data_IF_289610845637
#
_entry.id   IF_289610845637
#
_cell.length_a   1.000
_cell.length_b   1.000
_cell.length_c   1.000
_cell.angle_alpha   90.00
_cell.angle_beta   90.00
_cell.angle_gamma   90.00
#
_symmetry.space_group_name_H-M   'P 1'
#
loop_
_entity.id
_entity.type
_entity.pdbx_description
1 polymer ?
#
# COMPACT_ATOMS: atom_id res chain seq x y z
N UNK A 1 -8.93 23.73 12.85
CA UNK A 1 -8.60 24.29 14.04
C UNK A 1 -7.70 23.65 14.45
N UNK A 2 -6.82 24.53 14.99
CA UNK A 2 -5.29 24.60 15.36
C UNK A 2 -4.71 23.04 15.65
N UNK A 3 -3.90 22.28 14.85
CA UNK A 3 -2.75 21.04 14.98
C UNK A 3 -2.41 21.69 16.44
N UNK A 4 -2.71 20.63 17.38
CA UNK A 4 -1.84 21.03 18.78
C UNK A 4 -0.17 20.86 18.34
N UNK A 5 0.31 22.06 18.83
CA UNK A 5 1.96 21.94 18.83
C UNK A 5 2.41 20.23 19.44
N UNK A 6 3.18 19.84 17.78
CA UNK A 6 3.78 18.24 18.91
C UNK A 6 4.98 18.34 19.81
N UNK A 7 5.67 19.54 20.07
CA UNK A 7 6.24 19.68 21.07
C UNK A 7 5.26 19.51 22.32
N UNK A 8 4.14 20.16 22.73
CA UNK A 8 3.42 20.56 23.94
C UNK A 8 2.32 19.24 24.15
N UNK A 9 2.53 18.18 22.67
CA UNK A 9 1.91 17.15 23.26
C UNK A 9 2.89 16.16 23.72
N UNK A 10 4.23 15.91 23.75
CA UNK A 10 5.18 15.43 23.74
C UNK A 10 5.79 16.10 25.24
N UNK A 11 5.59 16.89 25.44
CA UNK A 11 5.66 17.98 26.56
C UNK A 11 4.93 16.80 27.81
N UNK A 12 3.60 17.28 27.80
CA UNK A 12 2.37 16.24 28.23
C UNK A 12 2.64 15.04 28.67
N UNK A 13 2.84 14.21 27.56
CA UNK A 13 3.46 13.15 27.55
C UNK A 13 4.45 13.03 28.88
N UNK A 14 5.60 13.13 28.36
CA UNK A 14 6.81 13.46 29.17
C UNK A 14 6.56 13.87 30.56
N UNK A 15 5.69 14.99 30.87
CA UNK A 15 5.35 15.70 32.36
C UNK A 15 5.04 14.62 33.26
N UNK A 16 3.64 13.64 32.54
CA UNK A 16 3.16 12.40 33.10
C UNK A 16 3.99 11.17 33.68
N UNK A 17 5.29 11.12 32.98
CA UNK A 17 6.08 9.65 33.31
C UNK A 17 7.43 10.29 34.22
N UNK A 18 7.55 11.35 34.39
CA UNK A 18 8.64 12.28 34.82
C UNK A 18 8.53 12.46 36.61
N UNK A 19 8.78 11.13 37.08
CA UNK A 19 8.42 10.56 38.34
C UNK A 19 10.12 10.32 39.00
N UNK A 20 10.32 10.83 40.17
CA UNK A 20 11.76 10.53 40.75
C UNK A 20 11.59 9.22 41.52
N UNK A 21 12.31 8.81 42.09
CA UNK A 21 12.15 7.54 42.81
C UNK A 21 11.62 7.28 44.20
N UNK A 22 11.14 8.59 44.91
CA UNK A 22 10.62 8.78 45.88
C UNK A 22 8.88 8.86 45.67
N UNK A 23 8.53 9.65 44.68
CA UNK A 23 7.65 9.79 44.25
C UNK A 23 7.31 8.53 43.38
N UNK A 24 7.66 7.15 42.50
CA UNK A 24 7.42 5.91 42.40
C UNK A 24 7.23 5.18 43.40
N UNK A 25 8.04 4.95 44.63
CA UNK A 25 7.90 4.34 45.49
C UNK A 25 6.33 4.59 46.52
N UNK A 26 5.88 5.93 46.57
CA UNK A 26 5.04 6.91 46.89
C UNK A 26 3.74 5.68 46.55
N UNK A 27 3.32 6.42 45.31
CA UNK A 27 2.78 5.86 44.42
C UNK A 27 2.01 4.63 44.25
N UNK A 28 3.35 3.61 44.66
CA UNK A 28 3.58 1.92 44.36
C UNK A 28 2.75 1.85 45.76
N UNK A 29 3.29 2.29 46.82
CA UNK A 29 3.07 2.11 48.08
C UNK A 29 1.01 1.94 48.37
N UNK A 30 0.81 3.17 47.58
CA UNK A 30 -0.64 3.58 48.17
C UNK A 30 -1.43 2.78 47.22
N UNK A 31 -1.15 2.41 45.83
CA UNK A 31 -1.75 1.90 44.87
C UNK A 31 -2.06 0.25 45.90
N UNK A 32 -1.04 -0.71 46.35
CA UNK A 32 -1.27 -1.36 46.59
C UNK A 32 -1.92 -1.48 47.88
N UNK A 33 -1.85 -0.50 48.95
CA UNK A 33 -2.65 -0.27 50.29
C UNK A 33 -4.19 -0.05 49.78
N UNK A 34 -4.23 0.68 48.75
CA UNK A 34 -5.70 1.37 47.99
C UNK A 34 -5.74 2.84 48.83
N UNK A 35 -5.00 2.98 50.39
CA UNK A 35 -5.44 4.07 51.20
C UNK A 35 -4.23 4.49 52.09
N UNK A 36 -3.16 5.28 52.51
CA UNK A 36 -2.52 5.37 53.37
C UNK A 36 -2.45 6.53 53.86
N UNK A 37 -1.94 6.93 55.13
CA UNK A 37 -1.37 8.28 56.12
C UNK A 37 -0.17 8.40 55.54
N UNK A 38 0.56 9.51 55.31
CA UNK A 38 1.87 10.20 55.66
C UNK A 38 2.89 9.73 56.33
N UNK A 39 1.78 9.49 57.64
CA UNK A 39 3.13 8.29 58.61
C UNK A 39 3.37 6.68 58.03
N UNK A 40 2.28 6.48 57.87
CA UNK A 40 2.23 4.91 57.10
C UNK A 40 2.79 4.37 55.92
N UNK A 41 3.12 5.92 54.98
CA UNK A 41 3.43 6.23 53.47
C UNK A 41 5.05 6.27 54.06
N UNK A 42 5.81 6.92 54.95
CA UNK A 42 6.92 7.05 55.09
C UNK A 42 7.77 5.52 56.15
N UNK A 43 6.81 4.97 56.96
CA UNK A 43 7.19 3.70 57.40
C UNK A 43 7.08 2.21 56.56
N UNK A 44 6.45 2.58 55.09
CA UNK A 44 6.50 1.47 54.02
C UNK A 44 6.99 2.16 53.23
N UNK A 45 8.02 2.99 52.95
CA UNK A 45 8.72 3.32 52.35
C UNK A 45 10.49 3.80 52.19
N UNK A 46 11.26 4.20 51.75
CA UNK A 46 12.82 4.41 52.08
C UNK A 46 13.07 6.37 51.87
N UNK A 47 11.33 6.84 52.08
CA UNK A 47 10.99 8.33 52.23
C UNK A 47 11.10 8.99 53.26
N UNK A 48 12.30 9.87 53.54
CA UNK A 48 12.04 10.47 54.71
C UNK A 48 10.92 11.52 55.02
N UNK A 49 10.39 10.95 56.35
CA UNK A 49 8.94 11.87 57.12
C UNK A 49 8.87 13.22 56.60
N UNK A 50 9.89 13.82 56.69
CA UNK A 50 9.87 15.48 56.48
C UNK A 50 9.46 15.75 54.36
N UNK A 51 9.92 14.79 53.95
CA UNK A 51 9.66 14.47 53.04
C UNK A 51 8.15 13.82 51.70
N UNK A 52 7.39 13.26 53.02
CA UNK A 52 6.25 12.89 52.19
C UNK A 52 5.25 13.11 52.03
N UNK A 53 5.13 14.36 52.58
CA UNK A 53 3.51 15.64 52.36
C UNK A 53 4.20 16.31 50.44
N UNK A 54 5.13 16.65 50.52
CA UNK A 54 5.63 17.00 49.40
C UNK A 54 5.33 15.89 47.61
N UNK A 55 6.12 14.90 48.07
CA UNK A 55 5.75 13.82 47.84
C UNK A 55 4.25 13.51 47.00
N UNK A 56 3.80 13.35 48.12
CA UNK A 56 2.03 12.86 47.93
C UNK A 56 1.34 13.89 47.06
N UNK A 57 1.58 15.59 47.43
CA UNK A 57 1.49 16.47 47.09
C UNK A 57 1.21 16.62 45.89
N UNK A 58 2.81 16.32 45.17
CA UNK A 58 3.54 16.26 43.89
C UNK A 58 2.67 15.62 42.98
N UNK A 59 2.69 14.40 43.29
CA UNK A 59 1.85 12.89 43.10
C UNK A 59 0.17 13.32 43.02
N UNK A 60 -0.50 13.75 43.74
CA UNK A 60 -1.86 14.83 43.75
C UNK A 60 -1.74 15.56 42.77
N UNK A 61 -0.92 16.58 42.63
CA UNK A 61 -1.04 17.75 41.32
C UNK A 61 -0.65 17.14 39.74
N UNK A 62 -0.44 15.98 39.94
CA UNK A 62 -0.10 15.34 38.63
C UNK A 62 -1.40 14.46 38.53
N UNK A 63 -2.52 14.15 39.52
CA UNK A 63 -3.74 13.30 39.59
C UNK A 63 -3.33 11.90 39.47
N UNK A 64 -2.28 11.26 40.00
CA UNK A 64 -1.89 10.12 40.29
C UNK A 64 -2.66 9.65 41.95
N UNK A 65 -2.26 10.35 42.85
CA UNK A 65 -3.04 10.35 43.96
C UNK A 65 -3.90 11.63 44.11
N UNK A 66 -5.14 11.50 44.99
CA UNK A 66 -5.94 12.45 45.86
C UNK A 66 -5.98 12.47 47.49
N UNK A 67 -6.08 13.47 48.28
CA UNK A 67 -5.73 13.64 49.28
C UNK A 67 -6.92 14.55 50.07
N UNK A 68 -7.30 13.43 51.00
CA UNK A 68 -8.30 13.36 51.75
C UNK A 68 -8.39 13.90 52.94
N UNK A 69 -9.08 14.94 53.33
CA UNK A 69 -9.17 15.90 54.27
C UNK A 69 -9.93 15.50 55.60
N UNK A 70 -9.03 14.48 55.94
CA UNK A 70 -9.49 13.90 57.37
C UNK A 70 -8.51 14.26 58.56
N UNK A 71 -7.94 13.54 59.79
CA UNK A 71 -7.24 13.60 60.37
C UNK A 71 -6.74 12.37 61.11
N UNK A 72 -6.18 11.47 61.19
CA UNK A 72 -4.90 12.00 59.58
C UNK A 72 -4.63 12.31 58.25
N UNK A 73 -4.67 12.93 57.62
CA UNK A 73 -4.94 13.25 56.05
C UNK A 73 -4.62 12.11 55.65
N UNK A 74 -5.41 11.16 54.70
CA UNK A 74 -5.58 10.11 54.05
C UNK A 74 -5.11 10.15 52.60
N UNK A 75 -4.44 9.59 52.24
CA UNK A 75 -3.71 9.73 50.52
C UNK A 75 -4.61 8.39 49.67
N UNK A 76 -5.19 8.53 48.53
CA UNK A 76 -5.41 7.23 48.04
C UNK A 76 -4.93 7.53 46.53
N UNK A 77 -4.81 6.18 46.20
CA UNK A 77 -4.89 6.29 45.36
C UNK A 77 -6.33 5.99 43.72
N UNK A 78 -5.45 7.21 42.92
CA UNK A 78 -6.37 7.03 41.49
C UNK A 78 -6.83 5.98 40.73
N UNK A 79 -7.46 5.68 40.07
CA UNK A 79 -7.59 4.19 39.26
C UNK A 79 -6.83 4.49 38.10
N UNK A 80 -5.72 3.41 38.04
CA UNK A 80 -4.94 3.47 36.81
C UNK A 80 -5.34 4.24 35.60
N UNK A 81 -6.47 3.46 35.02
CA UNK A 81 -7.35 3.79 33.34
C UNK A 81 -7.45 5.73 33.88
N UNK A 82 -8.04 5.71 34.77
CA UNK A 82 -8.98 7.74 35.07
C UNK A 82 -7.71 8.15 34.92
N UNK A 83 -5.81 7.66 35.84
CA UNK A 83 -5.10 8.26 36.11
C UNK A 83 -4.00 8.20 34.97
N UNK A 84 -4.18 7.92 33.96
CA UNK A 84 -3.12 7.84 32.96
C UNK A 84 -4.46 8.06 31.34
N UNK A 85 -5.89 8.43 31.91
CA UNK A 85 -6.29 8.79 30.47
C UNK A 85 -5.87 9.55 29.66
N UNK A 86 -5.77 11.25 30.35
CA UNK A 86 -5.11 12.33 29.55
C UNK A 86 -3.83 12.09 28.85
N UNK A 87 -3.06 11.01 29.54
CA UNK A 87 -1.90 10.39 28.61
C UNK A 87 -1.61 9.69 27.74
N UNK A 88 -2.32 8.72 27.34
CA UNK A 88 -3.10 8.00 26.88
C UNK A 88 -3.50 8.69 25.55
N UNK A 89 -4.35 9.40 25.69
CA UNK A 89 -5.02 9.95 24.48
C UNK A 89 -4.29 11.27 23.72
N UNK A 90 -3.36 11.50 24.81
CA UNK A 90 -2.62 12.42 24.03
C UNK A 90 -1.05 12.10 23.34
N UNK A 91 -0.84 10.38 24.04
CA UNK A 91 0.27 10.03 22.82
C UNK A 91 -0.58 9.21 21.86
N UNK A 92 -2.08 9.03 22.12
CA UNK A 92 -2.16 8.25 20.55
C UNK A 92 -2.45 9.78 19.57
N UNK A 93 -2.93 10.86 19.93
CA UNK A 93 -3.06 12.09 19.14
C UNK A 93 -1.88 12.32 18.79
N UNK A 94 -0.69 12.59 19.77
CA UNK A 94 0.80 12.32 18.99
C UNK A 94 1.26 11.42 18.23
N UNK A 95 1.16 10.52 18.17
CA UNK A 95 1.09 9.22 17.25
C UNK A 95 0.59 9.58 15.94
N UNK A 96 -0.79 9.63 16.05
CA UNK A 96 -1.29 10.18 14.91
C UNK A 96 -1.20 11.29 14.22
N UNK A 97 -0.38 12.19 14.88
CA UNK A 97 0.19 13.52 14.04
C UNK A 97 1.67 13.14 13.85
N UNK A 98 2.13 13.02 14.25
CA UNK A 98 3.24 12.15 14.04
C UNK A 98 3.34 11.58 13.22
N UNK A 99 2.47 10.26 12.69
CA UNK A 99 2.65 9.56 11.69
C UNK A 99 1.64 10.59 10.41
N UNK A 100 0.84 10.98 10.61
CA UNK A 100 0.32 12.18 9.26
C UNK A 100 1.55 13.03 8.48
N UNK A 101 2.69 13.96 9.73
CA UNK A 101 3.65 14.35 9.14
C UNK A 101 4.62 13.40 8.78
N UNK A 102 4.86 12.33 8.77
CA UNK A 102 5.91 10.98 8.59
C UNK A 102 5.25 11.11 7.10
N UNK A 103 3.97 11.19 6.97
CA UNK A 103 3.17 10.29 6.11
C UNK A 103 2.98 11.20 4.69
N UNK A 104 3.17 12.43 4.97
CA UNK A 104 3.09 13.72 3.97
C UNK A 104 3.91 13.26 2.80
N UNK A 105 3.40 12.86 1.83
CA UNK A 105 4.34 12.41 0.79
C UNK A 105 5.45 13.56 0.47
N UNK A 106 6.61 12.59 1.06
CA UNK A 106 7.55 13.99 0.49
C UNK A 106 7.43 14.66 -0.57
N UNK A 107 6.84 15.75 -0.71
CA UNK A 107 6.72 16.55 -2.11
C UNK A 107 8.08 16.18 -2.81
N UNK A 108 7.85 16.06 -3.77
CA UNK A 108 8.71 15.71 -4.73
C UNK A 108 10.46 16.12 -4.64
N UNK A 109 11.32 14.69 -5.14
CA UNK A 109 12.52 14.66 -5.62
C UNK A 109 13.07 13.24 -6.15
N UNK A 110 12.36 12.41 -5.42
CA UNK A 110 13.31 11.15 -5.74
C UNK A 110 12.19 10.04 -6.77
N UNK A 111 12.64 9.82 -8.02
CA UNK A 111 11.89 9.07 -9.01
C UNK A 111 11.89 7.47 -7.78
N UNK A 112 12.90 7.20 -6.84
CA UNK A 112 12.88 5.90 -5.72
C UNK A 112 12.80 6.25 -4.63
N UNK A 113 12.24 5.99 -3.34
CA UNK A 113 12.09 6.08 -2.30
C UNK A 113 12.57 4.77 -1.14
N UNK A 114 13.74 5.16 0.07
CA UNK A 114 13.85 3.89 0.43
C UNK A 114 12.73 3.86 1.88
N UNK A 115 12.13 3.30 2.08
CA UNK A 115 11.08 3.29 3.47
C UNK A 115 11.64 2.01 4.92
N UNK A 116 11.94 2.66 5.62
CA UNK A 116 12.26 1.56 6.88
C UNK A 116 10.93 1.14 7.88
N UNK A 117 9.92 1.95 7.76
CA UNK A 117 8.94 1.84 8.50
C UNK A 117 8.08 1.12 8.14
N UNK A 118 7.25 -0.09 8.89
CA UNK A 118 6.06 -1.03 8.83
C UNK A 118 4.91 0.24 7.85
N UNK A 119 4.71 0.62 8.93
CA UNK A 119 3.27 1.95 8.89
C UNK A 119 3.34 2.54 7.42
N UNK A 120 4.66 2.80 6.88
CA UNK A 120 4.80 3.57 5.86
C UNK A 120 4.44 2.77 4.55
N UNK A 121 5.10 1.29 4.74
CA UNK A 121 4.90 0.21 3.55
C UNK A 121 3.71 -0.15 3.35
N UNK A 122 3.29 0.03 4.51
CA UNK A 122 1.45 -0.39 4.40
C UNK A 122 0.87 1.08 3.74
N UNK A 123 1.09 2.06 4.13
CA UNK A 123 0.61 3.18 3.85
C UNK A 123 0.24 3.64 1.98
N UNK A 124 1.92 2.89 1.59
CA UNK A 124 2.24 3.21 0.11
C UNK A 124 1.28 2.02 -0.71
N UNK A 125 1.56 1.24 -0.32
CA UNK A 125 0.89 -0.49 -0.74
C UNK A 125 -1.02 -0.16 -0.85
N UNK A 126 -1.17 1.17 -0.15
CA UNK A 126 -2.13 0.87 -0.24
C UNK A 126 -3.13 2.63 -1.18
N UNK A 127 -1.75 3.37 -1.48
CA UNK A 127 -1.67 4.99 -2.06
C UNK A 127 -1.59 4.16 -3.51
N UNK A 128 -0.74 2.75 -4.20
CA UNK A 128 -0.86 2.19 -5.27
C UNK A 128 -1.79 1.98 -5.50
N UNK A 129 -2.71 1.24 -4.55
CA UNK A 129 -4.07 0.31 -5.07
C UNK A 129 -5.24 1.96 -5.35
N UNK A 130 -5.20 2.66 -4.42
CA UNK A 130 -6.18 3.92 -4.72
C UNK A 130 -5.46 4.56 -6.02
N UNK A 131 -4.52 4.62 -6.15
CA UNK A 131 -3.91 5.39 -7.61
C UNK A 131 -4.05 4.49 -8.64
N UNK A 132 -4.28 3.51 -8.73
CA UNK A 132 -4.93 2.16 -9.74
C UNK A 132 -6.24 2.96 -10.78
N UNK A 133 -6.06 3.07 -11.85
CA UNK A 133 -6.89 3.29 -12.92
C UNK A 133 -7.10 2.44 -13.74
N UNK A 134 -6.53 1.65 -14.58
CA UNK A 134 -6.96 0.66 -15.07
C UNK A 134 -6.50 -0.78 -15.27
N UNK A 135 -5.16 -0.90 -14.38
CA UNK A 135 -4.02 -1.90 -14.34
C UNK A 135 -3.34 -1.91 -12.83
N UNK A 136 -3.60 -2.91 -11.74
CA UNK A 136 -3.00 -3.13 -10.39
C UNK A 136 -2.32 -4.79 -10.62
N UNK A 137 -1.05 -4.79 -10.28
CA UNK A 137 -0.52 -6.10 -10.15
C UNK A 137 -0.12 -6.13 -8.48
N UNK A 138 -0.26 -7.30 -8.38
CA UNK A 138 -0.29 -7.57 -6.76
C UNK A 138 0.79 -8.90 -6.64
N UNK A 139 1.25 -8.64 -4.89
CA UNK A 139 1.92 -9.77 -4.72
C UNK A 139 1.71 -9.64 -2.67
N UNK A 140 0.26 -10.19 -2.01
CA UNK A 140 0.13 -9.46 -0.72
C UNK A 140 0.34 -10.55 0.25
N UNK A 141 0.53 -10.77 0.89
CA UNK A 141 -0.33 -11.82 2.11
C UNK A 141 -1.40 -12.00 2.44
N UNK A 142 -1.76 -13.21 2.84
CA UNK A 142 -3.21 -13.43 3.25
C UNK A 142 -3.74 -12.19 4.72
N UNK A 143 -2.80 -11.49 5.31
CA UNK A 143 -3.09 -10.53 5.92
C UNK A 143 -2.89 -9.22 5.26
N UNK A 144 -2.54 -8.99 4.72
CA UNK A 144 -2.93 -7.50 3.75
C UNK A 144 -3.70 -7.86 2.84
N UNK A 145 -3.90 -9.12 2.24
CA UNK A 145 -5.17 -9.20 1.48
C UNK A 145 -6.44 -8.93 2.06
N UNK A 146 -7.05 -9.38 3.31
CA UNK A 146 -7.70 -9.12 4.03
C UNK A 146 -7.95 -7.52 4.62
N UNK A 147 -6.71 -6.72 4.53
CA UNK A 147 -6.22 -5.63 5.43
C UNK A 147 -6.91 -4.33 4.02
N UNK A 148 -6.70 -5.00 2.69
CA UNK A 148 -7.24 -4.10 1.68
C UNK A 148 -8.44 -4.87 0.65
N UNK A 149 -9.20 -6.01 0.94
CA UNK A 149 -10.00 -6.27 0.76
C UNK A 149 -11.35 -5.27 0.34
N UNK A 150 -11.61 -4.47 0.87
CA UNK A 150 -12.49 -3.30 0.49
C UNK A 150 -11.97 -2.15 -0.59
N UNK A 151 -11.00 -1.89 -0.60
CA UNK A 151 -10.14 -1.14 -1.60
C UNK A 151 -10.18 -1.52 -2.65
N UNK A 152 -9.88 -3.03 -2.92
CA UNK A 152 -9.40 -3.99 -4.13
C UNK A 152 -10.80 -4.17 -4.42
N UNK A 153 -12.02 -4.59 -3.95
CA UNK A 153 -13.24 -4.60 -4.77
C UNK A 153 -13.55 -3.46 -4.97
N UNK A 154 -13.67 -2.17 -4.46
CA UNK A 154 -13.87 -0.86 -4.94
C UNK A 154 -12.87 -0.51 -6.41
N UNK A 155 -11.66 -0.62 -6.47
CA UNK A 155 -11.16 -0.68 -8.05
C UNK A 155 -11.32 -1.62 -8.40
N UNK A 156 -11.63 -3.23 -8.18
CA UNK A 156 -12.18 -3.94 -8.60
C UNK A 156 -13.74 -3.40 -9.71
N UNK A 157 -14.40 -3.09 -8.59
CA UNK A 157 -16.11 -2.30 -9.33
C UNK A 157 -15.79 -1.12 -9.96
N UNK A 158 -14.45 -0.54 -9.86
CA UNK A 158 -14.34 0.67 -10.86
C UNK A 158 -14.04 0.10 -12.19
N UNK A 159 -13.48 -1.64 -12.77
CA UNK A 159 -13.28 -1.48 -13.79
C UNK A 159 -11.73 -1.49 -14.03
N UNK A 160 -11.21 -1.80 -12.57
CA UNK A 160 -9.04 -1.91 -13.18
C UNK A 160 -9.49 -3.01 -12.69
N UNK A 161 -8.21 -3.96 -14.02
CA UNK A 161 -8.12 -4.91 -13.94
C UNK A 161 -7.16 -5.36 -12.96
N UNK A 162 -7.74 -6.68 -12.35
CA UNK A 162 -6.28 -7.03 -11.16
C UNK A 162 -5.48 -8.00 -11.06
N UNK A 163 -4.58 -8.90 -11.40
CA UNK A 163 -3.95 -9.35 -11.06
C UNK A 163 -3.27 -9.64 -9.55
N UNK A 164 -3.87 -10.82 -8.96
CA UNK A 164 -3.43 -10.65 -7.52
C UNK A 164 -3.00 -11.97 -7.13
N UNK A 165 -1.49 -11.93 -6.78
CA UNK A 165 -0.49 -13.11 -6.14
C UNK A 165 -0.57 -13.23 -4.68
N UNK A 166 -1.19 -14.28 -4.03
CA UNK A 166 -1.10 -14.49 -2.87
C UNK A 166 -0.12 -15.20 -1.87
N UNK A 167 0.12 -15.45 -1.15
CA UNK A 167 1.56 -15.66 -0.56
C UNK A 167 2.18 -15.68 0.61
N UNK A 168 2.45 -16.64 2.02
CA UNK A 168 2.53 -18.39 1.66
C UNK A 168 1.28 -19.17 0.67
N UNK A 169 1.17 -19.80 0.13
CA UNK A 169 -0.02 -20.13 -0.43
C UNK A 169 -0.41 -21.25 0.79
N UNK A 170 0.25 -21.76 1.69
CA UNK A 170 -0.46 -22.62 2.50
C UNK A 170 -1.14 -21.75 3.49
N UNK A 171 -1.00 -20.35 3.54
CA UNK A 171 -1.43 -19.01 4.42
C UNK A 171 -2.67 -18.47 3.86
N UNK A 172 -2.89 -19.11 2.60
CA UNK A 172 -4.04 -18.37 1.70
C UNK A 172 -5.61 -18.67 1.60
N UNK A 173 -6.27 -17.99 1.80
CA UNK A 173 -7.70 -18.38 2.27
C UNK A 173 -8.39 -19.53 1.25
N UNK A 174 -9.05 -20.35 1.08
CA UNK A 174 -9.61 -21.19 0.13
C UNK A 174 -10.56 -20.62 -0.48
N UNK A 175 -10.48 -21.05 -1.47
CA UNK A 175 -12.31 -20.63 -2.92
C UNK A 175 -13.30 -20.58 -2.32
N UNK A 176 -13.56 -21.62 -1.11
CA UNK A 176 -14.35 -21.54 -0.40
C UNK A 176 -14.85 -20.93 0.83
N UNK A 177 -13.63 -20.30 1.08
CA UNK A 177 -13.47 -19.49 2.49
C UNK A 177 -13.71 -17.91 1.90
N UNK A 178 -12.91 -17.47 1.02
CA UNK A 178 -12.82 -16.20 -0.01
C UNK A 178 -13.26 -16.14 -0.99
N UNK A 179 -14.34 -15.20 -1.29
CA UNK A 179 -14.52 -14.77 -3.12
C UNK A 179 -13.50 -13.73 -3.27
N UNK A 180 -12.20 -14.52 -4.04
CA UNK A 180 -11.09 -13.85 -4.86
C UNK A 180 -11.86 -13.12 -5.95
N UNK A 181 -12.84 -13.39 -6.87
CA UNK A 181 -13.17 -12.56 -8.29
C UNK A 181 -13.61 -11.30 -8.07
N UNK A 182 -14.44 -11.01 -6.45
CA UNK A 182 -15.07 -9.99 -5.77
C UNK A 182 -13.63 -8.78 -5.57
N UNK A 183 -12.26 -9.51 -5.32
CA UNK A 183 -11.19 -8.15 -5.59
C UNK A 183 -10.14 -8.17 -6.56
N UNK A 184 -10.28 -9.31 -7.57
CA UNK A 184 -9.27 -9.69 -8.31
C UNK A 184 -10.20 -10.12 -9.91
N UNK A 185 -8.86 -9.40 -10.73
CA UNK A 185 -9.72 -10.34 -12.31
C UNK A 185 -9.04 -11.95 -12.07
N UNK A 186 -7.86 -11.97 -11.80
CA UNK A 186 -7.12 -13.35 -11.64
C UNK A 186 -6.64 -13.18 -10.55
N UNK A 187 -6.06 -14.11 -9.65
CA UNK A 187 -5.84 -14.62 -7.89
C UNK A 187 -5.07 -15.71 -8.43
N UNK A 188 -3.70 -15.96 -8.19
CA UNK A 188 -3.00 -16.82 -7.74
C UNK A 188 -2.09 -17.01 -6.26
N UNK A 189 -1.84 -18.47 -5.99
CA UNK A 189 -1.36 -18.74 -4.84
C UNK A 189 0.24 -18.70 -4.96
N UNK A 190 0.79 -18.31 -4.43
CA UNK A 190 2.30 -18.87 -4.41
C UNK A 190 3.40 -19.54 -2.95
N UNK A 191 3.57 -20.69 -3.32
CA UNK A 191 4.24 -21.57 -2.06
C UNK A 191 5.17 -20.72 -1.11
N UNK A 192 5.86 -20.18 -1.73
CA UNK A 192 7.16 -19.75 -0.51
C UNK A 192 7.13 -18.50 0.06
N UNK A 193 7.93 -18.16 1.26
CA UNK A 193 7.83 -17.07 2.05
C UNK A 193 8.41 -15.61 1.73
N UNK A 194 9.34 -16.62 1.11
CA UNK A 194 10.46 -15.50 0.45
C UNK A 194 9.97 -14.50 -0.60
N UNK A 195 8.42 -14.91 -1.33
CA UNK A 195 7.94 -13.93 -2.12
C UNK A 195 7.87 -12.65 -1.60
N UNK A 196 8.27 -11.73 -2.06
CA UNK A 196 8.43 -9.98 -1.48
C UNK A 196 6.81 -10.28 -1.86
N UNK A 197 6.37 -8.69 -0.45
CA UNK A 197 5.06 -7.91 -1.06
C UNK A 197 5.64 -6.78 -2.21
N UNK A 198 4.90 -6.82 -3.18
CA UNK A 198 4.68 -5.67 -4.07
C UNK A 198 2.82 -5.31 -4.77
N UNK A 199 3.37 -4.14 -5.23
CA UNK A 199 1.85 -3.23 -6.11
C UNK A 199 2.33 -2.66 -6.83
N UNK A 200 1.75 -2.40 -8.16
CA UNK A 200 2.26 -1.69 -9.13
C UNK A 200 1.07 -1.10 -9.88
N UNK A 201 0.60 -0.13 -10.08
CA UNK A 201 -0.68 0.46 -10.36
C UNK A 201 0.23 1.44 -11.90
N UNK A 202 -0.76 1.07 -12.91
CA UNK A 202 -0.48 1.41 -14.21
C UNK A 202 0.88 1.74 -14.77
N UNK A 203 1.66 0.73 -14.44
CA UNK A 203 3.14 0.69 -14.50
C UNK A 203 3.84 1.19 -14.36
N UNK A 204 3.39 2.17 -13.35
CA UNK A 204 4.30 3.40 -12.93
C UNK A 204 4.37 3.75 -11.58
N UNK A 205 3.77 4.24 -10.73
CA UNK A 205 3.80 3.66 -9.12
C UNK A 205 3.70 2.35 -8.82
N UNK A 206 4.55 2.11 -7.84
CA UNK A 206 5.13 0.55 -7.50
C UNK A 206 5.37 0.73 -5.92
N UNK A 207 5.40 -0.30 -5.23
CA UNK A 207 5.91 -0.40 -4.24
C UNK A 207 6.32 -1.98 -4.15
N UNK A 208 7.89 -2.11 -3.30
CA UNK A 208 8.09 -3.62 -3.19
C UNK A 208 8.81 -3.45 -1.75
N UNK A 209 8.75 -4.96 -1.20
CA UNK A 209 9.30 -5.07 0.50
C UNK A 209 9.28 -6.69 0.45
N UNK A 210 10.32 -7.23 1.37
CA UNK A 210 10.81 -7.97 1.51
C UNK A 210 9.31 -8.66 3.29
N UNK A 211 8.58 -9.55 2.32
CA UNK A 211 7.45 -9.81 3.58
C UNK A 211 8.06 -9.86 5.32
N UNK A 212 9.66 -10.03 5.00
CA UNK A 212 10.18 -9.83 6.78
C UNK A 212 10.29 -8.20 7.50
N UNK A 213 9.92 -7.46 6.33
CA UNK A 213 9.98 -6.23 6.86
C UNK A 213 8.45 -5.56 6.89
N UNK A 214 7.88 -6.58 6.53
CA UNK A 214 6.40 -6.56 7.08
C UNK A 214 5.71 -7.38 8.25
N UNK A 215 6.65 -8.38 8.62
CA UNK A 215 5.87 -9.43 9.49
C UNK A 215 6.98 -8.78 10.65
N UNK A 216 8.18 -8.66 11.27
CA UNK A 216 8.97 -8.27 12.05
C UNK A 216 9.94 -6.93 11.97
N UNK A 217 10.74 -6.17 13.28
CA UNK A 217 11.16 -5.53 13.59
C UNK A 217 12.62 -5.22 13.32
N UNK A 218 12.85 -6.09 12.40
CA UNK A 218 14.48 -5.94 11.86
C UNK A 218 14.77 -4.88 10.77
N UNK A 219 16.31 -4.47 10.55
CA UNK A 219 16.79 -4.20 9.61
C UNK A 219 16.26 -4.38 7.86
N UNK A 220 15.17 -4.24 7.37
CA UNK A 220 14.68 -4.30 6.05
C UNK A 220 14.49 -2.92 5.55
N UNK A 221 14.01 -2.47 4.11
CA UNK A 221 13.58 -1.47 3.75
C UNK A 221 12.71 -1.82 2.77
N UNK A 222 11.58 -1.26 2.17
CA UNK A 222 10.86 -1.06 1.60
C UNK A 222 11.43 0.07 0.25
N UNK A 223 10.90 -0.09 -0.77
CA UNK A 223 11.51 0.87 -1.82
C UNK A 223 9.79 0.85 -2.78
N UNK A 224 9.94 2.06 -2.65
CA UNK A 224 9.27 3.15 -3.54
C UNK A 224 9.40 3.93 -4.66
N UNK A 225 8.61 3.45 -5.88
CA UNK A 225 9.09 3.87 -7.12
C UNK A 225 7.58 4.95 -7.51
N UNK A 226 7.70 6.37 -7.32
CA UNK A 226 6.90 7.09 -7.46
C UNK A 226 6.91 7.60 -9.11
N UNK A 227 5.49 7.18 -9.31
CA UNK A 227 5.07 7.45 -11.49
C UNK A 227 6.73 7.21 -12.13
N UNK A 228 7.42 6.05 -11.83
CA UNK A 228 8.46 6.34 -12.72
C UNK A 228 8.16 4.55 -13.35
N UNK A 229 8.79 5.48 -14.88
CA UNK A 229 9.57 3.79 -15.98
C UNK A 229 10.02 3.04 -15.06
N UNK A 230 10.42 3.14 -14.38
CA UNK A 230 11.15 1.46 -13.22
C UNK A 230 9.93 0.92 -12.63
N UNK A 231 8.86 1.29 -12.38
CA UNK A 231 7.80 0.47 -12.33
C UNK A 231 7.35 -0.89 -12.96
N UNK A 232 7.71 -0.88 -14.57
CA UNK A 232 8.01 -1.73 -15.29
C UNK A 232 8.43 -2.98 -15.04
N UNK A 233 9.89 -2.79 -14.25
CA UNK A 233 10.89 -3.38 -13.83
C UNK A 233 10.22 -4.19 -12.89
N UNK A 234 9.45 -3.98 -11.51
CA UNK A 234 8.71 -4.76 -11.06
C UNK A 234 7.44 -5.57 -11.52
N UNK A 235 6.87 -4.81 -12.02
CA UNK A 235 5.86 -5.37 -13.40
C UNK A 235 6.75 -6.50 -13.72
N UNK A 236 7.78 -6.78 -14.47
CA UNK A 236 8.52 -7.66 -15.24
C UNK A 236 8.92 -8.81 -14.33
N UNK A 237 9.59 -8.33 -13.54
CA UNK A 237 10.06 -9.53 -12.20
C UNK A 237 8.92 -10.31 -11.94
N UNK A 238 7.56 -9.53 -11.34
CA UNK A 238 6.23 -10.16 -10.94
C UNK A 238 5.90 -11.23 -12.14
N UNK A 239 5.63 -10.83 -13.52
CA UNK A 239 4.61 -11.43 -14.31
C UNK A 239 6.12 -13.06 -14.38
N UNK A 240 7.40 -12.61 -14.82
CA UNK A 240 8.16 -13.56 -15.25
C UNK A 240 8.66 -14.62 -14.03
N UNK A 241 8.84 -13.73 -12.80
CA UNK A 241 9.03 -14.54 -11.60
C UNK A 241 8.17 -15.55 -10.85
N UNK A 242 7.43 -14.12 -10.65
CA UNK A 242 6.05 -14.47 -9.11
C UNK A 242 4.82 -15.26 -9.97
N UNK A 243 5.00 -15.00 -10.99
CA UNK A 243 3.48 -14.87 -11.57
C UNK A 243 2.99 -16.48 -12.61
N UNK A 244 4.33 -16.62 -13.00
CA UNK A 244 4.58 -18.10 -13.90
C UNK A 244 4.65 -19.20 -12.89
N UNK A 245 4.69 -18.79 -11.79
CA UNK A 245 5.46 -19.79 -10.78
C UNK A 245 4.39 -20.23 -9.74
N UNK A 246 3.59 -19.44 -9.99
CA UNK A 246 1.81 -19.82 -8.69
C UNK A 246 1.28 -20.41 -9.44
N UNK A 247 0.26 -21.28 -8.58
CA UNK A 247 -1.15 -21.70 -9.21
C UNK A 247 -2.19 -20.75 -8.53
N UNK A 248 -3.57 -21.34 -9.94
CA UNK A 248 -4.42 -20.52 -9.78
C UNK A 248 -5.75 -20.68 -8.56
N UNK A 249 -5.93 -19.69 -7.91
CA UNK A 249 -6.84 -19.34 -6.98
C UNK A 249 -8.26 -19.45 -7.90
N UNK A 250 -8.23 -18.12 -8.77
CA UNK A 250 -9.47 -17.67 -9.06
C UNK A 250 -9.20 -17.09 -10.81
N UNK A 251 -9.76 -17.64 -11.67
CA UNK A 251 -9.83 -16.48 -12.70
C UNK A 251 -10.92 -16.22 -13.31
N UNK A 252 -11.08 -15.06 -13.52
CA UNK A 252 -12.48 -14.55 -14.46
C UNK A 252 -11.89 -14.38 -15.91
N UNK A 253 -12.96 -15.33 -17.01
CA UNK A 253 -12.50 -15.26 -18.39
C UNK A 253 -12.14 -13.94 -18.98
N UNK A 254 -11.69 -14.11 -20.48
CA UNK A 254 -11.34 -12.86 -20.78
C UNK A 254 -12.59 -11.83 -20.73
N UNK A 255 -12.68 -11.13 -20.16
CA UNK A 255 -14.10 -9.51 -19.95
C UNK A 255 -13.66 -9.34 -21.12
N UNK A 256 -14.81 -9.19 -22.05
CA UNK A 256 -14.54 -8.33 -23.49
C UNK A 256 -15.51 -6.92 -23.34
N UNK A 257 -14.77 -6.44 -22.88
CA UNK A 257 -15.30 -4.98 -22.18
C UNK A 257 -14.03 -3.98 -22.67
N UNK A 258 -14.47 -3.64 -24.29
CA UNK A 258 -13.88 -2.43 -24.44
C UNK A 258 -14.83 -1.49 -24.54
N UNK A 259 -14.43 0.06 -24.76
CA UNK A 259 -13.08 0.47 -24.45
C UNK A 259 -12.22 0.10 -23.56
N UNK A 260 -10.80 -0.03 -23.43
CA UNK A 260 -9.72 -0.52 -22.07
C UNK A 260 -8.44 -0.25 -22.26
N UNK A 261 -7.62 0.28 -21.03
CA UNK A 261 -6.68 0.74 -21.16
C UNK A 261 -5.77 -0.52 -20.83
N UNK A 262 -3.87 -0.10 -21.25
CA UNK A 262 -3.06 -1.24 -20.82
C UNK A 262 -1.56 0.02 -20.41
N UNK A 263 -0.76 -0.74 -19.38
CA UNK A 263 0.54 -0.12 -19.26
C UNK A 263 1.33 -1.46 -19.93
N UNK A 264 1.51 -2.50 -20.13
CA UNK A 264 1.51 -3.46 -20.41
C UNK A 264 1.28 -4.19 -21.88
N UNK A 265 2.43 -4.07 -23.02
CA UNK A 265 2.22 -4.22 -24.59
C UNK A 265 1.73 -5.81 -24.44
N UNK A 266 2.22 -6.16 -23.05
CA UNK A 266 2.31 -8.32 -22.91
C UNK A 266 0.68 -8.42 -22.64
N UNK A 267 0.24 -7.99 -21.89
CA UNK A 267 -0.96 -8.06 -21.05
C UNK A 267 -2.12 -7.81 -22.59
N UNK A 268 -1.63 -6.36 -23.01
CA UNK A 268 -2.61 -6.25 -24.60
C UNK A 268 -3.03 -7.65 -25.29
N UNK A 269 -1.53 -7.81 -25.77
CA UNK A 269 -1.57 -8.66 -26.72
C UNK A 269 -2.38 -10.00 -26.47
N UNK A 270 -1.93 -10.51 -24.92
CA UNK A 270 -2.95 -12.03 -24.31
C UNK A 270 -4.13 -11.34 -24.48
N UNK A 271 -4.77 -10.88 -23.95
CA UNK A 271 -6.45 -10.71 -24.07
C UNK A 271 -6.57 -10.37 -25.38
N UNK A 272 -5.74 -9.31 -26.71
CA UNK A 272 -6.64 -9.43 -28.03
C UNK A 272 -6.33 -11.05 -28.31
N UNK A 273 -5.30 -11.46 -28.17
CA UNK A 273 -5.47 -13.08 -28.65
C UNK A 273 -6.37 -13.59 -27.88
N UNK A 274 -6.77 -13.52 -26.74
CA UNK A 274 -8.02 -14.21 -26.19
C UNK A 274 -9.43 -13.47 -26.99
N UNK A 275 -9.64 -12.57 -27.19
CA UNK A 275 -10.42 -11.78 -28.64
C UNK A 275 -10.81 -12.23 -29.60
N UNK A 276 -9.81 -12.66 -30.52
CA UNK A 276 -9.97 -13.36 -31.75
C UNK A 276 -10.00 -14.50 -31.55
N UNK A 277 -9.61 -15.33 -30.72
CA UNK A 277 -10.49 -16.58 -30.70
C UNK A 277 -11.77 -16.75 -29.77
N UNK A 278 -12.07 -15.87 -29.36
CA UNK A 278 -13.96 -15.92 -29.00
C UNK A 278 -14.38 -15.11 -30.09
N UNK A 279 -14.29 -14.49 -31.20
CA UNK A 279 -14.45 -13.67 -32.05
C UNK A 279 -14.63 -14.54 -33.45
N UNK A 280 -14.07 -15.16 -33.60
CA UNK A 280 -13.49 -16.18 -34.53
C UNK A 280 -12.52 -15.03 -35.53
N UNK A 281 -11.90 -14.31 -35.22
CA UNK A 281 -11.58 -12.75 -35.93
C UNK A 281 -12.19 -12.12 -36.79
N UNK A 282 -13.98 -11.93 -36.01
CA UNK A 282 -14.53 -11.12 -36.53
C UNK A 282 -14.43 -9.49 -35.61
N UNK A 283 -13.66 -9.89 -35.14
CA UNK A 283 -13.44 -8.70 -33.76
C UNK A 283 -13.00 -7.49 -34.09
N UNK A 284 -13.14 -6.57 -35.31
CA UNK A 284 -12.27 -5.55 -35.35
C UNK A 284 -12.19 -4.37 -34.28
N UNK A 285 -10.59 -4.09 -33.76
CA UNK A 285 -10.66 -2.97 -32.69
C UNK A 285 -9.43 -2.27 -33.08
N UNK A 286 -9.72 -0.87 -32.62
CA UNK A 286 -8.88 0.19 -33.08
C UNK A 286 -7.99 0.37 -32.23
N UNK A 287 -6.80 1.00 -32.40
CA UNK A 287 -5.52 0.89 -31.10
C UNK A 287 -5.19 2.65 -30.95
N UNK A 288 -5.25 3.15 -29.79
CA UNK A 288 -4.55 4.66 -29.44
C UNK A 288 -2.94 4.49 -28.98
N UNK A 289 -1.99 4.62 -29.00
CA UNK A 289 -0.51 3.96 -28.44
C UNK A 289 -0.03 5.67 -28.37
N UNK A 290 -0.06 5.94 -27.17
CA UNK A 290 0.89 6.74 -26.23
C UNK A 290 1.99 5.90 -26.13
N UNK A 291 3.65 6.66 -27.27
CA UNK A 291 4.44 6.39 -26.67
C UNK A 291 5.65 6.99 -27.33
N UNK A 292 6.53 6.28 -27.85
CA UNK A 292 7.96 6.98 -28.45
C UNK A 292 8.42 6.41 -29.50
N UNK A 293 8.77 7.00 -30.44
CA UNK A 293 9.62 6.17 -32.08
C UNK A 293 10.86 5.88 -31.18
N UNK A 294 11.13 4.53 -31.83
CA UNK A 294 12.48 4.19 -31.18
C UNK A 294 13.77 4.24 -31.61
N UNK A 295 13.86 4.99 -32.65
CA UNK A 295 15.33 5.40 -33.13
C UNK A 295 15.42 6.57 -32.86
N UNK A 296 14.34 7.92 -32.94
CA UNK A 296 14.44 9.72 -33.02
C UNK A 296 14.31 9.41 -31.78
N UNK A 297 13.61 8.30 -30.76
CA UNK A 297 13.70 9.09 -29.82
C UNK A 297 12.23 10.08 -29.35
N UNK A 298 11.34 10.60 -30.11
CA UNK A 298 10.53 11.54 -30.40
C UNK A 298 9.45 10.92 -29.47
N UNK A 299 8.10 11.38 -28.79
CA UNK A 299 7.18 11.54 -28.03
C UNK A 299 6.36 11.34 -29.28
N UNK A 300 5.82 10.77 -28.98
CA UNK A 300 4.20 10.24 -30.42
C UNK A 300 2.99 9.83 -29.88
N UNK A 301 2.07 10.11 -30.50
CA UNK A 301 0.39 8.72 -30.73
C UNK A 301 0.69 8.50 -32.13
N UNK A 302 0.20 7.22 -32.21
CA UNK A 302 -0.45 6.28 -33.06
C UNK A 302 -1.21 6.05 -33.01
N UNK A 303 -2.64 6.08 -33.74
CA UNK A 303 -3.38 5.48 -33.93
C UNK A 303 -3.83 4.73 -35.23
N UNK A 304 -4.72 3.19 -35.17
CA UNK A 304 -4.90 2.88 -36.10
C UNK A 304 -5.94 1.68 -35.95
N UNK A 305 -6.29 0.84 -37.01
CA UNK A 305 -6.81 -0.37 -36.67
C UNK A 305 -5.96 -1.76 -36.57
N UNK A 306 -6.11 -2.38 -35.44
CA UNK A 306 -5.33 -3.30 -35.44
C UNK A 306 -5.50 -4.60 -36.04
N UNK A 307 -4.28 -4.78 -36.66
CA UNK A 307 -4.09 -6.28 -37.60
C UNK A 307 -3.37 -7.31 -37.44
N UNK A 308 -2.75 -7.23 -36.22
CA UNK A 308 -2.07 -8.41 -36.15
C UNK A 308 -1.34 -8.22 -34.76
N UNK A 309 -1.17 -9.26 -33.55
CA UNK A 309 -0.01 -9.59 -32.84
C UNK A 309 0.70 -10.86 -33.13
N UNK A 310 1.82 -10.11 -32.13
CA UNK A 310 2.99 -11.29 -31.97
C UNK A 310 3.48 -11.13 -30.59
N UNK A 311 3.45 -12.77 -30.35
CA UNK A 311 3.85 -13.26 -28.57
C UNK A 311 5.19 -14.48 -29.41
N UNK A 312 6.30 -14.14 -28.72
CA UNK A 312 7.47 -15.23 -28.85
C UNK A 312 6.65 -16.32 -27.55
N UNK A 313 7.13 -17.43 -27.30
CA UNK A 313 6.26 -18.35 -26.82
C UNK A 313 7.58 -18.71 -25.51
N UNK A 314 9.08 -17.59 -25.68
CA UNK A 314 10.46 -17.90 -24.44
C UNK A 314 9.80 -16.44 -23.71
N UNK A 315 9.02 -15.54 -24.31
CA UNK A 315 8.71 -14.52 -23.55
C UNK A 315 9.93 -13.78 -24.38
N UNK A 316 10.58 -13.30 -25.15
CA UNK A 316 11.43 -12.87 -25.66
C UNK A 316 10.62 -11.49 -26.47
N UNK A 317 9.29 -11.74 -27.06
CA UNK A 317 8.85 -10.43 -27.49
C UNK A 317 7.14 -10.33 -27.43
N UNK A 318 6.98 -9.17 -27.60
CA UNK A 318 5.72 -9.11 -27.34
C UNK A 318 5.42 -8.15 -27.74
N UNK A 319 4.67 -8.09 -29.25
CA UNK A 319 4.07 -6.94 -30.27
C UNK A 319 2.86 -6.48 -30.79
N UNK A 320 2.25 -5.59 -30.98
CA UNK A 320 1.07 -5.25 -31.72
C UNK A 320 1.38 -4.50 -32.76
N UNK A 321 0.47 -5.29 -34.07
CA UNK A 321 1.03 -4.45 -35.18
C UNK A 321 -0.71 -3.33 -35.86
N UNK A 322 -0.54 -2.28 -35.85
CA UNK A 322 -1.46 -1.17 -36.48
C UNK A 322 -1.26 -0.64 -37.79
N UNK A 323 -2.18 -0.77 -38.33
CA UNK A 323 -2.55 0.09 -39.67
C UNK A 323 -3.13 1.79 -39.40
N UNK A 324 -2.18 2.47 -39.75
CA UNK A 324 -2.75 3.78 -38.87
C UNK A 324 -3.47 4.32 -40.25
N UNK A 325 -4.36 5.30 -39.56
CA UNK A 325 -5.34 5.90 -40.29
C UNK A 325 -5.51 7.35 -40.29
N UNK A 326 -4.29 8.22 -39.59
CA UNK A 326 -3.87 9.30 -39.67
C UNK A 326 -2.53 9.64 -39.22
N UNK A 327 -2.59 10.90 -39.94
CA UNK A 327 -0.54 11.80 -39.44
C UNK A 327 0.18 10.94 -40.43
N UNK A 328 1.35 11.45 -40.16
CA UNK A 328 2.29 11.68 -41.45
C UNK A 328 2.72 10.24 -41.57
N UNK A 329 1.62 8.41 -40.39
CA UNK A 329 2.41 7.51 -41.07
C UNK A 329 0.89 6.58 -41.89
N UNK A 330 -0.33 7.26 -42.34
CA UNK A 330 -1.63 6.88 -42.33
C UNK A 330 -1.31 5.99 -43.97
N UNK A 331 -2.06 4.88 -43.67
CA UNK A 331 -1.93 3.92 -44.88
C UNK A 331 -0.41 2.75 -44.50
N UNK A 332 0.40 3.03 -43.41
CA UNK A 332 1.68 2.31 -43.01
C UNK A 332 1.12 1.44 -41.83
N UNK A 333 1.44 0.04 -41.86
CA UNK A 333 1.87 -0.56 -40.85
C UNK A 333 2.81 -0.89 -40.00
N UNK A 334 2.65 -0.02 -38.63
CA UNK A 334 3.45 0.10 -37.69
C UNK A 334 3.13 -0.99 -36.59
N UNK A 335 4.74 -1.61 -35.98
CA UNK A 335 4.78 -2.06 -35.02
C UNK A 335 5.41 -1.69 -33.88
N UNK A 336 4.73 -2.09 -32.89
CA UNK A 336 4.43 -1.38 -31.53
C UNK A 336 4.73 -2.56 -30.03
N UNK A 337 5.99 -2.10 -29.46
CA UNK A 337 6.31 -2.67 -28.79
C UNK A 337 5.97 -2.35 -27.10
N UNK A 338 6.06 -3.46 -26.06
CA UNK A 338 6.49 -2.14 -25.29
C UNK A 338 7.63 -1.19 -24.36
N UNK A 339 7.62 -0.72 -22.97
CA UNK A 339 8.45 -0.79 -22.38
C UNK A 339 9.89 -0.94 -22.71
N UNK A 340 10.94 -0.29 -23.33
CA UNK A 340 12.26 -0.90 -23.52
C UNK A 340 12.29 -1.62 -24.97
N UNK A 341 11.34 -1.44 -26.20
CA UNK A 341 11.32 -1.46 -27.10
C UNK A 341 12.63 -1.33 -28.38
N UNK A 342 13.24 -2.29 -28.98
CA UNK A 342 13.87 -1.74 -29.65
C UNK A 342 13.92 -2.79 -31.48
N UNK A 343 13.08 -3.57 -31.56
CA UNK A 343 12.72 -4.43 -32.18
C UNK A 343 11.75 -3.75 -33.04
N UNK A 344 10.78 -3.15 -32.34
CA UNK A 344 9.44 -2.18 -32.99
C UNK A 344 9.38 -1.00 -33.44
N UNK A 345 9.01 -0.67 -34.41
CA UNK A 345 8.91 0.82 -34.50
C UNK A 345 8.66 1.92 -33.03
N UNK A 346 7.53 1.49 -32.39
CA UNK A 346 7.19 2.27 -31.04
C UNK A 346 7.15 1.54 -29.84
N UNK A 347 8.23 2.28 -28.79
CA UNK A 347 7.88 1.80 -27.61
C UNK A 347 6.59 2.45 -27.05
N UNK A 348 5.46 1.97 -26.62
CA UNK A 348 4.47 1.83 -25.73
C UNK A 348 4.69 2.55 -24.49
N UNK A 349 3.59 3.05 -24.02
CA UNK A 349 3.96 3.68 -22.83
C UNK A 349 2.59 3.85 -22.44
N UNK A 350 1.99 4.17 -23.09
CA UNK A 350 -0.12 3.52 -22.55
C UNK A 350 -0.58 3.17 -24.10
N UNK A 351 -1.03 2.05 -23.88
CA UNK A 351 -2.22 1.36 -25.03
C UNK A 351 -3.65 1.68 -24.81
N UNK A 352 -4.32 2.27 -25.44
CA UNK A 352 -5.58 1.99 -25.31
C UNK A 352 -6.33 1.30 -26.67
N UNK A 353 -7.53 0.69 -26.33
CA UNK A 353 -8.16 -0.58 -27.19
C UNK A 353 -9.52 -0.10 -27.64
N UNK A 354 -10.25 -0.01 -28.24
CA UNK A 354 -12.21 0.08 -28.75
C UNK A 354 -12.22 -0.42 -30.03
N UNK A 355 -13.34 -0.56 -29.67
CA UNK A 355 -14.65 -1.04 -30.98
C UNK A 355 -14.09 -0.41 -32.21
N UNK A 356 -13.28 -1.10 -33.46
CA UNK A 356 -14.08 0.02 -34.75
C UNK A 356 -15.19 0.66 -34.50
N UNK A 357 -15.37 1.90 -35.14
CA UNK A 357 -16.23 2.54 -35.11
C UNK A 357 -17.68 2.06 -36.58
N UNK A 358 -18.45 1.50 -36.05
CA UNK A 358 -19.05 1.15 -36.93
C UNK A 358 -19.63 2.00 -38.03
N UNK A 359 -20.01 1.68 -39.31
CA UNK A 359 -19.74 2.72 -40.09
C UNK A 359 -21.75 3.42 -40.08
N UNK A 360 -22.39 2.57 -39.34
CA UNK A 360 -23.60 3.16 -39.08
C UNK A 360 -24.30 4.15 -38.08
N UNK A 361 -23.70 5.79 -38.38
CA UNK A 361 -24.63 6.93 -37.53
C UNK A 361 -24.88 7.94 -38.45
N UNK A 362 -25.55 7.83 -39.59
CA UNK A 362 -26.55 8.92 -40.08
C UNK A 362 -27.89 9.08 -40.12
#
# INVERSE_FOLDING_TARGET
MSSDDPRAALARVGERFDLNEYEISAYLAVLEAGQLSASEIADRTEIPQPRVYDTVRSLAERGLLTLQESRPIQVLAVDPEEAFADAHDSLEALISDLEARYTEPARETGAVSLIKSRSSILRYVEAVIEAADYELVLSLTPALLKRYESELAARREAGVTIELLVTPAAEAPSTEEFEYRSVATRARARRGITTPVLAVADGSYSTYATQDAIAWDGDRYGVVFNRSALGFLLSGFFNTVLWTTAQPLAENGFEEHFPRRYASIRRCVKDLAQHDALTEGNGSLTATIEGRDILSGEYLTVSGRVVGVSLASDEQSAALEIETDEGERDGETVSVGGRVAALEDVEAHEIYLDHEPTADGN
#
